data_IF_795121417034
#
_entry.id   IF_795121417034
#
_cell.length_a   1.000
_cell.length_b   1.000
_cell.length_c   1.000
_cell.angle_alpha   90.00
_cell.angle_beta   90.00
_cell.angle_gamma   90.00
#
_symmetry.space_group_name_H-M   'P 1'
#
loop_
_entity.id
_entity.type
_entity.pdbx_description
1 polymer ?
#
# COMPACT_ATOMS: atom_id res chain seq x y z
N UNK A 1 6.37 -18.75 11.02
CA UNK A 1 6.26 -17.77 10.01
C UNK A 1 4.79 -17.84 9.33
N UNK A 2 4.71 -16.44 8.55
CA UNK A 2 3.24 -16.66 7.82
C UNK A 2 2.82 -17.59 6.85
N UNK A 3 1.54 -18.04 6.83
CA UNK A 3 1.04 -18.48 5.88
C UNK A 3 1.48 -18.11 4.16
N UNK A 4 2.06 -18.46 3.04
CA UNK A 4 2.59 -18.53 2.09
C UNK A 4 1.11 -17.36 1.51
N UNK A 5 1.61 -16.14 0.58
CA UNK A 5 0.42 -15.89 -0.54
C UNK A 5 -0.14 -14.78 0.39
N UNK A 6 -0.11 -14.61 1.98
CA UNK A 6 -0.64 -13.38 2.82
C UNK A 6 0.38 -12.55 3.67
N UNK A 7 1.41 -12.71 2.75
CA UNK A 7 2.77 -11.71 3.46
C UNK A 7 2.52 -10.38 3.16
N UNK A 8 3.65 -9.38 3.95
CA UNK A 8 3.44 -7.87 3.54
C UNK A 8 3.75 -7.66 1.92
N UNK A 9 4.90 -8.80 1.32
CA UNK A 9 5.32 -8.56 0.11
C UNK A 9 4.14 -8.93 -0.95
N UNK A 10 3.34 -10.08 -0.59
CA UNK A 10 1.77 -10.51 -1.55
C UNK A 10 0.96 -9.09 -1.05
N UNK A 11 1.01 -8.59 -0.05
CA UNK A 11 0.10 -7.41 -0.16
C UNK A 11 0.48 -6.14 -1.17
N UNK A 12 1.16 -5.99 -0.63
CA UNK A 12 1.83 -5.07 -1.60
C UNK A 12 2.09 -5.12 -3.12
N UNK A 13 2.02 -6.46 -3.47
CA UNK A 13 2.27 -6.60 -4.94
C UNK A 13 0.94 -6.34 -5.45
N UNK A 14 -0.31 -6.78 -4.83
CA UNK A 14 -1.46 -6.72 -4.60
C UNK A 14 -1.99 -5.62 -5.30
N UNK A 15 -1.89 -4.67 -4.58
CA UNK A 15 -2.10 -2.88 -4.53
C UNK A 15 -1.03 -2.66 -5.66
N UNK A 16 0.18 -3.37 -5.80
CA UNK A 16 0.81 -2.31 -7.15
C UNK A 16 0.02 -2.68 -8.48
N UNK A 17 -0.21 -3.84 -8.35
CA UNK A 17 -1.05 -4.45 -9.63
C UNK A 17 -2.21 -4.08 -9.89
N UNK A 18 -2.93 -3.44 -8.90
CA UNK A 18 -4.51 -3.10 -8.58
C UNK A 18 -5.65 -4.32 -8.07
N UNK A 19 -4.92 -5.18 -7.82
CA UNK A 19 -5.91 -6.57 -7.71
C UNK A 19 -6.50 -6.23 -6.15
N UNK A 20 -7.65 -5.78 -6.55
CA UNK A 20 -8.49 -5.63 -5.01
C UNK A 20 -8.85 -6.71 -4.72
N UNK A 21 -9.09 -7.53 -5.31
CA UNK A 21 -10.01 -9.12 -4.73
C UNK A 21 -9.00 -9.61 -4.26
N UNK A 22 -7.35 -9.92 -5.00
CA UNK A 22 -6.48 -10.56 -3.91
C UNK A 22 -6.03 -9.77 -2.50
N UNK A 23 -6.18 -8.45 -2.59
CA UNK A 23 -5.45 -7.32 -1.43
C UNK A 23 -6.18 -7.52 -0.31
N UNK A 24 -7.97 -7.46 -0.84
CA UNK A 24 -8.81 -7.97 0.38
C UNK A 24 -9.08 -9.32 1.26
N UNK A 25 -9.17 -10.24 0.16
CA UNK A 25 -8.71 -11.35 1.11
C UNK A 25 -6.91 -11.57 1.47
N UNK A 26 -6.39 -11.08 1.45
CA UNK A 26 -4.80 -10.96 1.76
C UNK A 26 -5.44 -10.40 3.57
N UNK A 27 -6.23 -8.87 3.52
CA UNK A 27 -6.46 -8.12 4.61
C UNK A 27 -7.11 -9.61 5.53
N UNK A 28 -8.45 -10.03 5.00
CA UNK A 28 -9.21 -10.90 5.75
C UNK A 28 -8.52 -11.70 6.56
N UNK A 29 -7.87 -13.11 5.71
CA UNK A 29 -7.22 -14.02 6.16
C UNK A 29 -6.17 -13.71 7.15
N UNK A 30 -5.22 -12.48 7.19
CA UNK A 30 -4.53 -11.91 7.86
C UNK A 30 -5.32 -11.73 9.65
N UNK A 31 -6.42 -11.76 9.28
CA UNK A 31 -7.07 -10.64 10.47
C UNK A 31 -7.95 -11.82 11.16
N UNK A 32 -7.96 -13.48 10.15
CA UNK A 32 -8.85 -14.48 10.62
C UNK A 32 -7.55 -15.15 11.37
N UNK A 33 -6.38 -15.12 10.88
CA UNK A 33 -4.91 -15.99 12.13
C UNK A 33 -4.58 -14.65 12.82
N UNK A 34 -5.64 -13.79 13.26
CA UNK A 34 -5.36 -13.00 14.78
C UNK A 34 -4.37 -11.79 14.57
N UNK A 35 -3.92 -11.51 13.04
CA UNK A 35 -3.18 -10.74 13.24
C UNK A 35 -3.60 -9.10 13.51
N UNK A 36 -3.07 -8.00 14.44
CA UNK A 36 -3.37 -7.00 14.69
C UNK A 36 -3.80 -6.23 13.66
N UNK A 37 -4.38 -5.21 13.45
CA UNK A 37 -5.04 -4.45 12.10
C UNK A 37 -3.37 -3.35 12.31
N UNK A 38 -2.94 -2.71 13.05
CA UNK A 38 -1.74 -1.97 13.12
C UNK A 38 -0.56 -2.11 13.13
N UNK A 39 -0.61 -3.48 13.17
CA UNK A 39 0.13 -4.32 13.13
C UNK A 39 0.78 -4.47 11.83
N UNK A 40 -0.37 -5.00 11.08
CA UNK A 40 -0.69 -4.96 8.99
C UNK A 40 -0.23 -3.79 8.80
N UNK A 41 -0.55 -2.77 9.40
CA UNK A 41 -0.76 -1.55 8.98
C UNK A 41 0.93 -0.84 8.95
N UNK A 42 1.89 -1.17 10.44
CA UNK A 42 2.97 -0.75 10.00
C UNK A 42 3.91 -1.43 9.23
N UNK A 43 3.75 -2.84 9.00
CA UNK A 43 3.93 -3.88 7.95
C UNK A 43 3.99 -3.08 6.97
N UNK A 44 3.03 -2.84 6.04
CA UNK A 44 2.90 -2.55 5.11
C UNK A 44 3.37 -1.01 5.10
N UNK A 45 3.51 -0.20 5.93
CA UNK A 45 4.19 1.14 5.84
C UNK A 45 5.35 0.92 5.62
N UNK A 46 5.81 0.09 6.55
CA UNK A 46 7.70 -0.16 6.39
C UNK A 46 7.67 -1.25 4.47
N UNK A 47 6.88 -1.56 4.24
CA UNK A 47 6.99 -2.44 2.42
C UNK A 47 7.03 -1.17 2.05
N UNK A 48 6.09 0.27 1.94
CA UNK A 48 5.98 1.53 1.10
C UNK A 48 7.34 2.12 1.30
N UNK A 49 7.96 2.03 2.31
CA UNK A 49 9.43 3.14 2.34
C UNK A 49 10.25 2.23 1.74
N UNK A 50 10.33 0.78 1.63
CA UNK A 50 11.43 0.10 0.46
C UNK A 50 10.96 0.57 -0.29
N UNK A 51 9.91 0.74 -1.13
CA UNK A 51 9.64 0.85 -2.79
C UNK A 51 9.89 2.35 -2.98
N UNK A 52 9.30 3.25 -1.99
CA UNK A 52 10.00 4.86 -1.70
C UNK A 52 11.41 4.86 -2.25
N UNK A 53 11.79 4.09 -1.50
CA UNK A 53 13.68 4.51 -1.59
C UNK A 53 13.88 4.44 -2.67
N UNK A 54 13.43 2.58 -2.84
CA UNK A 54 14.06 2.37 -4.33
C UNK A 54 13.82 3.05 -5.66
N UNK A 55 12.47 3.37 -5.61
CA UNK A 55 11.96 4.30 -6.32
C UNK A 55 12.92 5.64 -6.53
N UNK A 56 12.98 6.53 -5.71
CA UNK A 56 13.66 7.08 -5.56
C UNK A 56 15.51 7.44 -6.08
N UNK A 57 16.33 6.52 -5.89
CA UNK A 57 17.30 5.83 -6.03
C UNK A 57 17.25 5.69 -7.53
N UNK A 58 16.19 4.60 -8.10
CA UNK A 58 16.20 4.39 -9.46
C UNK A 58 16.33 5.80 -10.27
N UNK A 59 15.17 6.70 -9.78
CA UNK A 59 15.41 8.06 -10.53
C UNK A 59 16.27 9.01 -10.62
N UNK A 60 17.12 8.91 -9.49
CA UNK A 60 18.61 9.29 -9.18
C UNK A 60 19.70 9.08 -10.06
N UNK A 61 18.99 7.70 -11.25
CA UNK A 61 20.22 7.03 -12.11
C UNK A 61 20.81 5.73 -11.67
N UNK A 62 20.61 5.52 -10.39
CA UNK A 62 20.98 4.38 -9.96
C UNK A 62 20.81 3.24 -10.29
N UNK A 63 21.53 2.17 -10.55
CA UNK A 63 21.23 0.82 -10.73
C UNK A 63 20.19 -0.05 -10.03
N UNK A 64 18.89 -0.64 -10.90
CA UNK A 64 17.73 -0.95 -9.78
C UNK A 64 18.35 -2.10 -8.74
N UNK A 65 19.05 -2.87 -9.43
CA UNK A 65 19.75 -4.13 -8.48
C UNK A 65 20.35 -3.17 -7.25
N UNK A 66 21.40 -2.61 -7.60
CA UNK A 66 21.69 -1.52 -6.08
C UNK A 66 21.02 -1.20 -5.55
N UNK A 67 19.81 -0.21 -6.11
CA UNK A 67 18.90 0.41 -5.24
C UNK A 67 18.32 -0.62 -4.59
N UNK A 68 17.85 -1.95 -4.98
CA UNK A 68 17.02 -2.90 -3.90
C UNK A 68 17.62 -2.99 -3.09
N UNK A 69 19.04 -3.52 -3.02
CA UNK A 69 20.29 -3.94 -2.26
C UNK A 69 20.53 -2.87 -1.24
N UNK A 70 20.30 -1.70 -0.84
CA UNK A 70 20.32 -0.44 -0.51
C UNK A 70 19.16 -0.20 0.54
N UNK A 71 17.98 -0.32 -0.06
CA UNK A 71 16.36 -0.43 0.56
C UNK A 71 16.39 -1.80 1.22
N UNK A 72 17.70 -2.76 1.13
CA UNK A 72 17.86 -4.25 2.10
C UNK A 72 16.74 -5.11 1.95
N UNK A 73 16.91 -5.11 0.18
CA UNK A 73 15.74 -6.19 0.11
C UNK A 73 16.77 -6.96 -1.02
N UNK A 74 16.53 -8.98 -0.01
CA UNK A 74 17.51 -10.07 -0.80
C UNK A 74 17.16 -9.76 -1.96
N UNK A 75 18.58 -10.41 -2.45
CA UNK A 75 18.70 -10.61 -4.28
C UNK A 75 18.23 -11.46 -4.68
N UNK A 76 17.45 -12.85 -3.93
CA UNK A 76 16.38 -13.65 -4.42
C UNK A 76 14.80 -12.83 -4.65
N UNK A 77 14.37 -11.89 -4.35
CA UNK A 77 13.61 -11.23 -4.27
C UNK A 77 13.51 -9.90 -5.14
N UNK A 78 15.02 -9.33 -5.46
CA UNK A 78 14.95 -8.17 -6.13
C UNK A 78 14.69 -7.82 -7.40
N UNK A 79 14.52 -8.79 -8.34
CA UNK A 79 13.66 -8.80 -9.22
C UNK A 79 12.18 -8.71 -9.60
N UNK A 80 11.68 -9.45 -8.98
CA UNK A 80 10.11 -9.11 -8.33
C UNK A 80 9.86 -7.65 -7.79
N UNK A 81 10.59 -7.54 -6.96
CA UNK A 81 10.90 -6.02 -6.02
C UNK A 81 10.96 -4.89 -7.11
N UNK A 82 11.97 -4.76 -8.03
CA UNK A 82 12.10 -3.79 -8.76
C UNK A 82 10.91 -3.73 -9.99
N UNK A 83 10.27 -5.14 -10.48
CA UNK A 83 9.29 -4.91 -11.03
C UNK A 83 7.95 -4.24 -10.40
N UNK A 84 8.08 -4.46 -8.69
CA UNK A 84 6.69 -3.70 -8.63
C UNK A 84 7.30 -1.89 -8.15
N UNK A 85 8.07 -2.04 -8.21
CA UNK A 85 8.47 -0.57 -7.78
C UNK A 85 8.29 0.18 -9.24
N UNK A 86 8.79 -0.22 -10.00
CA UNK A 86 8.31 0.12 -11.47
C UNK A 86 6.68 0.37 -11.63
N UNK A 87 5.88 0.09 -10.92
CA UNK A 87 4.92 -0.30 -11.12
C UNK A 87 3.84 1.80 -10.55
N UNK A 88 5.01 1.56 -9.61
CA UNK A 88 4.56 2.88 -9.00
C UNK A 88 4.66 4.45 -9.80
N UNK A 89 3.86 5.27 -9.81
CA UNK A 89 4.43 6.32 -10.14
C UNK A 89 4.55 7.49 -8.85
N UNK A 90 5.28 8.53 -8.91
CA UNK A 90 5.62 9.49 -8.01
C UNK A 90 4.61 10.40 -7.36
N UNK A 91 3.08 10.60 -7.89
CA UNK A 91 1.88 11.27 -7.32
C UNK A 91 1.29 10.14 -6.86
N UNK A 92 1.20 9.17 -6.93
CA UNK A 92 0.44 7.87 -6.84
C UNK A 92 0.92 7.45 -5.22
N UNK A 93 2.51 7.72 -5.22
CA UNK A 93 3.11 7.43 -3.79
C UNK A 93 2.72 8.23 -2.76
N UNK A 94 2.62 9.61 -3.57
CA UNK A 94 2.40 10.92 -2.35
C UNK A 94 1.01 10.76 -1.61
N UNK A 95 0.26 9.94 -2.47
CA UNK A 95 -1.27 9.86 -2.37
C UNK A 95 -1.50 8.89 -1.39
N UNK A 96 -0.25 7.93 -1.60
CA UNK A 96 -0.69 6.34 -0.53
C UNK A 96 -0.41 7.04 0.90
N UNK A 97 0.82 7.84 1.07
CA UNK A 97 0.99 8.36 2.19
C UNK A 97 -0.14 9.11 3.14
N UNK A 98 -0.66 9.69 2.40
CA UNK A 98 -1.73 10.53 3.29
C UNK A 98 -2.49 9.41 3.18
N UNK A 99 -2.99 8.65 2.84
CA UNK A 99 -4.10 7.62 2.86
C UNK A 99 -3.48 6.29 4.20
N UNK A 100 -2.23 6.45 4.42
CA UNK A 100 -1.28 5.88 5.09
C UNK A 100 -1.80 6.28 7.03
N UNK A 101 -1.98 7.75 6.65
CA UNK A 101 -1.90 8.89 7.70
C UNK A 101 -3.13 8.49 8.12
N UNK A 102 -4.27 8.63 7.51
CA UNK A 102 -5.67 8.57 7.79
C UNK A 102 -6.24 7.38 7.76
N UNK A 103 -5.39 5.94 7.64
CA UNK A 103 -5.86 4.56 8.23
C UNK A 103 -5.17 4.91 9.79
N UNK A 104 -3.66 5.35 9.56
CA UNK A 104 -2.82 5.33 11.04
C UNK A 104 -3.97 5.99 12.28
N UNK A 105 -4.70 7.06 12.04
CA UNK A 105 -5.34 7.70 13.25
C UNK A 105 -6.58 6.90 12.96
N UNK A 106 -7.49 6.49 12.03
CA UNK A 106 -8.43 6.05 12.38
C UNK A 106 -8.66 4.33 13.11
N UNK A 107 -7.47 3.83 12.92
CA UNK A 107 -7.39 2.43 13.79
C UNK A 107 -6.64 3.06 15.10
N UNK A 108 -5.84 4.09 15.30
CA UNK A 108 -5.50 4.58 16.98
C UNK A 108 -7.04 5.39 17.76
N UNK A 109 -8.01 5.54 17.25
CA UNK A 109 -9.09 6.67 17.78
C UNK A 109 -9.72 5.25 17.85
N UNK A 110 -9.80 5.75 19.40
CA UNK A 110 -10.65 4.97 20.53
C UNK A 110 -11.98 4.46 19.90
N UNK A 111 -12.74 4.45 19.17
CA UNK A 111 -14.06 4.29 18.79
C UNK A 111 -13.79 3.13 17.35
N UNK A 112 -12.62 3.00 16.85
CA UNK A 112 -12.33 1.46 15.92
C UNK A 112 -13.23 0.61 15.89
N UNK A 113 -14.49 0.67 15.94
CA UNK A 113 -15.07 -0.38 16.13
C UNK A 113 -15.42 -1.50 15.00
N UNK A 114 -14.72 -1.18 13.75
CA UNK A 114 -14.51 -1.97 12.44
C UNK A 114 -13.24 -1.59 12.22
N UNK A 115 -11.75 -2.53 12.70
CA UNK A 115 -10.67 -2.21 11.88
C UNK A 115 -10.47 -2.53 10.76
N UNK A 116 -10.95 -4.03 10.64
CA UNK A 116 -11.23 -4.60 9.17
C UNK A 116 -11.86 -3.52 7.59
N UNK A 117 -12.77 -2.84 7.92
CA UNK A 117 -13.51 -1.46 7.39
C UNK A 117 -12.65 -0.99 6.67
N UNK A 118 -11.01 -0.65 7.78
CA UNK A 118 -10.86 0.54 7.55
C UNK A 118 -9.78 -0.17 7.14
N UNK A 119 -9.08 -1.02 6.93
CA UNK A 119 -8.02 -1.47 5.88
C UNK A 119 -8.57 -2.19 4.27
N UNK A 120 -9.65 -2.59 4.40
CA UNK A 120 -10.28 -3.03 3.36
C UNK A 120 -10.37 -1.47 2.88
N UNK A 121 -10.78 -0.15 3.13
CA UNK A 121 -11.00 0.72 2.58
C UNK A 121 -9.38 1.70 1.84
N UNK A 122 -8.30 1.23 3.25
CA UNK A 122 -6.88 2.23 2.27
C UNK A 122 -6.62 0.97 1.30
N UNK A 123 -6.93 -0.45 1.38
CA UNK A 123 -6.50 -0.91 -0.06
C UNK A 123 -6.76 -0.82 -1.08
N UNK A 124 -8.38 -0.34 -0.86
CA UNK A 124 -9.38 -0.01 -2.21
C UNK A 124 -8.44 1.54 -3.26
N UNK A 125 -8.23 2.41 -2.23
CA UNK A 125 -8.31 3.57 -2.17
C UNK A 125 -6.65 3.61 -2.74
N UNK A 126 -5.57 2.63 -2.44
CA UNK A 126 -4.37 2.56 -2.90
C UNK A 126 -4.34 1.76 -4.55
N UNK A 127 -5.04 0.66 -4.84
CA UNK A 127 -5.79 0.18 -6.07
C UNK A 127 -5.83 0.87 -6.90
N UNK A 128 -7.02 1.71 -6.54
CA UNK A 128 -8.01 3.36 -7.58
C UNK A 128 -6.44 3.92 -8.40
N UNK A 129 -5.72 4.53 -6.94
CA UNK A 129 -4.07 4.94 -6.58
C UNK A 129 -3.06 4.77 -7.92
N UNK A 130 -3.06 3.43 -7.99
CA UNK A 130 -2.22 2.70 -8.93
C UNK A 130 -2.84 2.35 -10.27
N UNK A 131 -4.00 2.29 -10.84
CA UNK A 131 -4.40 1.78 -12.14
C UNK A 131 -3.78 2.67 -13.27
N UNK A 132 -3.23 2.56 -14.29
CA UNK A 132 -3.10 3.46 -15.31
C UNK A 132 -4.15 3.09 -15.41
N UNK A 133 -4.22 5.07 -16.16
CA UNK A 133 -5.47 5.59 -16.70
C UNK A 133 -6.36 6.36 -15.68
N UNK A 134 -6.85 6.29 -14.65
CA UNK A 134 -7.69 6.89 -13.69
C UNK A 134 -7.19 7.59 -12.83
N UNK A 135 -5.93 8.24 -13.65
CA UNK A 135 -5.88 9.86 -12.75
C UNK A 135 -5.95 11.38 -13.15
N UNK A 136 -7.98 11.31 -12.97
CA UNK A 136 -8.17 12.66 -13.18
C UNK A 136 -9.69 13.16 -13.13
N UNK A 137 -10.80 11.74 -12.93
CA UNK A 137 -11.64 11.83 -12.82
C UNK A 137 -12.56 11.53 -11.65
N UNK A 138 -12.41 11.84 -10.56
CA UNK A 138 -12.83 11.21 -8.95
C UNK A 138 -12.35 11.90 -7.91
N UNK A 139 -13.20 12.96 -7.83
CA UNK A 139 -13.14 13.63 -6.70
C UNK A 139 -13.38 15.15 -6.44
N UNK A 140 -14.37 15.63 -7.35
CA UNK A 140 -14.98 16.70 -7.87
C UNK A 140 -16.25 16.61 -7.48
N UNK A 141 -16.88 16.13 -6.16
CA UNK A 141 -18.12 15.41 -5.32
C UNK A 141 -18.22 14.82 -4.15
N UNK A 142 -17.86 15.62 -3.26
CA UNK A 142 -18.73 15.26 -1.93
C UNK A 142 -18.58 16.44 -1.06
N UNK A 143 -19.09 18.32 -1.09
CA UNK A 143 -19.14 18.83 -0.40
C UNK A 143 -21.01 19.54 -0.58
N UNK A 144 -21.86 18.34 -0.40
CA UNK A 144 -22.75 19.65 -0.27
C UNK A 144 -22.91 20.40 1.17
N UNK A 145 -22.87 21.86 0.59
CA UNK A 145 -23.15 22.67 2.02
C UNK A 145 -24.62 22.66 2.71
N UNK A 146 -24.42 22.17 3.64
CA UNK A 146 -25.59 22.49 4.62
C UNK A 146 -25.96 23.63 4.49
N UNK A 147 -27.42 24.13 3.89
CA UNK A 147 -28.13 25.64 4.20
C UNK A 147 -28.85 25.79 5.05
N UNK A 148 -28.44 26.72 5.76
CA UNK A 148 -28.95 27.77 7.17
C UNK A 148 -30.54 26.95 7.70
#
# INVERSE_FOLDING_TARGET
>A
GKPPGISVFDWSEAVSRGDQGRALDIVAKNLETGEAPLRMLGAFLWQMRKIWKTHALMQEGQDAGQAARQAGIPPFRAREFIQQVQQWKEPHLRRAWELFAQADSALKGGRASRPKLILDDLVIQLCQATKPGQGSKALAGRTKPHKV
#
